data_IF_607431010734
#
_entry.id   IF_607431010734
#
_cell.length_a   1.000
_cell.length_b   1.000
_cell.length_c   1.000
_cell.angle_alpha   90.00
_cell.angle_beta   90.00
_cell.angle_gamma   90.00
#
_symmetry.space_group_name_H-M   'P 1'
#
loop_
_entity.id
_entity.type
_entity.pdbx_description
1 polymer ?
#
# COMPACT_ATOMS: atom_id res chain seq x y z
N UNK A 1 -15.07 22.16 -16.42
CA UNK A 1 -14.49 21.21 -15.87
C UNK A 1 -14.88 20.17 -15.86
N UNK A 2 -14.04 19.05 -16.68
CA UNK A 2 -14.16 18.06 -16.94
C UNK A 2 -14.13 16.68 -15.44
N UNK A 3 -15.34 16.22 -15.48
CA UNK A 3 -15.86 15.35 -14.44
C UNK A 3 -15.02 14.56 -14.63
N UNK A 4 -13.80 13.57 -14.70
CA UNK A 4 -13.27 12.41 -14.59
C UNK A 4 -14.61 11.10 -14.15
N UNK A 5 -15.22 10.86 -15.33
CA UNK A 5 -16.48 9.74 -15.38
C UNK A 5 -15.66 8.57 -15.12
N UNK A 6 -15.53 7.90 -13.81
CA UNK A 6 -15.46 6.63 -13.30
C UNK A 6 -15.98 5.76 -14.02
N UNK A 7 -15.64 5.03 -15.22
CA UNK A 7 -16.14 3.70 -15.59
C UNK A 7 -16.38 2.69 -14.16
N UNK A 8 -17.41 2.61 -13.79
CA UNK A 8 -17.73 1.24 -13.25
C UNK A 8 -16.92 0.10 -13.23
N UNK A 9 -17.17 -0.25 -14.71
CA UNK A 9 -17.13 -1.21 -15.16
C UNK A 9 -15.52 -1.42 -15.44
N UNK A 10 -14.43 -0.32 -15.36
CA UNK A 10 -12.99 -0.78 -15.48
C UNK A 10 -12.69 -1.88 -14.67
N UNK A 11 -11.93 -2.55 -15.53
CA UNK A 11 -11.32 -3.78 -15.21
C UNK A 11 -10.30 -3.64 -14.01
N UNK A 12 -10.91 -4.24 -12.56
CA UNK A 12 -9.93 -4.42 -11.36
C UNK A 12 -8.36 -4.70 -12.31
N UNK A 13 -7.94 -3.78 -11.97
CA UNK A 13 -6.34 -3.78 -12.63
C UNK A 13 -6.14 -5.40 -12.15
N UNK A 14 -5.53 -6.16 -12.67
CA UNK A 14 -5.12 -7.27 -12.25
C UNK A 14 -3.38 -7.16 -11.74
N UNK A 15 -3.54 -7.02 -10.17
CA UNK A 15 -2.82 -6.85 -9.49
C UNK A 15 -2.01 -8.60 -9.01
N UNK A 16 -1.68 -9.17 -9.78
CA UNK A 16 -0.61 -10.66 -10.23
C UNK A 16 0.36 -10.65 -9.00
N UNK A 17 0.68 -11.46 -8.36
CA UNK A 17 1.39 -11.72 -7.36
C UNK A 17 2.40 -10.92 -7.77
N UNK A 18 2.58 -10.11 -7.23
CA UNK A 18 3.41 -8.55 -7.00
C UNK A 18 5.01 -9.59 -7.02
N UNK A 19 5.94 -8.33 -7.12
CA UNK A 19 7.37 -8.67 -6.69
C UNK A 19 7.68 -8.76 -5.73
N UNK A 20 6.68 -9.09 -4.59
CA UNK A 20 6.59 -9.33 -3.00
C UNK A 20 7.14 -10.33 -2.86
N UNK A 21 6.70 -12.34 -3.73
CA UNK A 21 7.72 -13.01 -3.57
C UNK A 21 9.22 -13.79 -3.81
N UNK A 22 9.76 -12.25 -4.20
CA UNK A 22 10.78 -12.55 -3.80
C UNK A 22 12.14 -11.18 -2.82
N UNK A 23 11.03 -10.29 -2.71
CA UNK A 23 11.17 -9.06 -1.35
C UNK A 23 11.30 -9.32 -0.16
N UNK A 24 10.21 -10.42 0.66
CA UNK A 24 10.97 -11.00 1.40
C UNK A 24 11.64 -11.89 1.49
N UNK A 25 12.39 -12.92 0.76
CA UNK A 25 13.18 -13.57 0.94
C UNK A 25 14.53 -13.18 1.20
N UNK A 26 15.00 -11.76 -0.01
CA UNK A 26 16.31 -11.22 0.06
C UNK A 26 15.98 -10.46 1.18
N UNK A 27 15.01 -9.52 1.63
CA UNK A 27 15.23 -8.50 2.98
C UNK A 27 15.88 -9.70 4.22
N UNK A 28 14.96 -10.91 4.43
CA UNK A 28 14.98 -11.97 5.37
C UNK A 28 16.50 -11.92 5.34
N UNK A 29 16.78 -12.76 4.13
CA UNK A 29 18.57 -12.95 3.92
C UNK A 29 19.79 -11.95 4.65
N UNK A 30 19.25 -11.11 3.78
CA UNK A 30 20.37 -9.50 4.53
C UNK A 30 20.03 -9.09 5.67
N UNK A 31 18.77 -9.39 6.43
CA UNK A 31 18.74 -9.15 7.84
C UNK A 31 19.09 -10.28 8.88
N UNK A 32 19.55 -10.94 8.56
CA UNK A 32 20.00 -12.55 8.54
C UNK A 32 21.65 -12.41 8.77
N UNK A 33 21.76 -12.17 7.31
CA UNK A 33 23.42 -12.03 7.03
C UNK A 33 23.80 -10.53 8.27
N UNK A 34 23.55 -9.52 8.33
CA UNK A 34 23.27 -8.78 9.20
C UNK A 34 23.95 -8.79 10.44
N UNK A 35 22.52 -9.97 11.53
CA UNK A 35 22.56 -10.37 12.59
C UNK A 35 24.02 -11.70 13.03
N UNK A 36 24.03 -12.46 11.78
CA UNK A 36 25.11 -12.82 12.05
C UNK A 36 26.34 -12.68 11.93
N UNK A 37 26.67 -11.37 11.34
CA UNK A 37 28.20 -11.30 11.34
C UNK A 37 28.44 -9.70 11.62
N UNK A 38 27.69 -9.18 12.46
CA UNK A 38 27.41 -7.71 13.30
C UNK A 38 26.72 -7.46 14.43
N UNK A 39 27.21 -7.12 15.02
CA UNK A 39 26.33 -6.28 16.13
C UNK A 39 25.71 -4.79 15.81
N UNK A 40 24.61 -5.09 16.72
CA UNK A 40 23.57 -3.98 16.91
C UNK A 40 24.43 -2.65 16.26
N UNK A 41 24.70 -1.75 14.85
CA UNK A 41 24.99 -0.81 14.54
C UNK A 41 24.19 -0.13 13.68
N UNK A 42 24.51 1.37 13.38
CA UNK A 42 23.55 1.84 12.49
C UNK A 42 23.32 1.53 11.44
N UNK A 43 23.73 0.11 11.06
CA UNK A 43 23.28 -0.24 9.57
C UNK A 43 22.18 -1.44 9.72
N UNK A 44 22.09 -1.85 10.75
CA UNK A 44 20.65 -2.21 11.41
C UNK A 44 19.74 -1.71 11.63
N UNK A 45 20.32 -0.88 12.06
CA UNK A 45 18.84 0.51 11.94
C UNK A 45 18.50 0.70 10.96
N UNK A 46 19.39 1.14 9.27
CA UNK A 46 18.89 0.97 8.29
C UNK A 46 18.31 0.30 8.02
N UNK A 47 18.70 -0.75 8.16
CA UNK A 47 17.97 -2.04 7.68
C UNK A 47 16.64 -2.05 8.16
N UNK A 48 16.04 -2.05 9.55
CA UNK A 48 15.06 -2.45 10.08
C UNK A 48 14.01 -0.78 9.65
N UNK A 49 14.57 -0.08 9.52
CA UNK A 49 13.80 1.05 8.95
C UNK A 49 13.24 1.11 7.49
N UNK A 50 14.34 -0.10 6.54
CA UNK A 50 14.35 -0.48 5.10
C UNK A 50 13.10 -1.59 5.14
N UNK A 51 13.01 -2.63 6.55
CA UNK A 51 12.11 -3.24 6.36
C UNK A 51 10.55 -3.01 6.67
N UNK A 52 10.42 -1.70 7.53
CA UNK A 52 9.87 -1.43 7.92
C UNK A 52 8.87 -0.21 6.45
N UNK A 53 9.59 -0.24 5.90
CA UNK A 53 8.80 0.69 4.64
C UNK A 53 8.96 -0.07 3.47
N UNK A 54 9.10 -1.11 3.67
CA UNK A 54 8.74 -2.67 2.61
C UNK A 54 7.45 -3.45 3.07
N UNK A 55 7.21 -3.07 4.56
CA UNK A 55 6.56 -4.04 4.79
C UNK A 55 5.21 -2.93 4.53
N UNK A 56 5.20 -1.49 4.82
CA UNK A 56 3.97 -0.51 4.67
C UNK A 56 3.62 -0.35 3.15
N UNK A 57 4.58 -0.26 2.36
CA UNK A 57 4.51 -0.53 0.54
C UNK A 57 3.66 -1.63 0.24
N UNK A 58 3.69 -2.57 1.07
CA UNK A 58 3.21 -4.40 1.28
C UNK A 58 1.96 -3.98 1.02
N UNK A 59 1.62 -3.70 2.09
CA UNK A 59 0.32 -3.68 3.08
C UNK A 59 -0.67 -2.25 1.90
N UNK A 60 0.05 -1.13 1.73
CA UNK A 60 -0.74 -0.16 0.96
C UNK A 60 -0.53 -0.92 -0.56
N UNK A 61 -0.18 -1.66 -1.40
CA UNK A 61 -0.63 -2.86 -2.48
C UNK A 61 -1.20 -3.53 -2.10
N UNK A 62 -1.21 -4.38 -0.73
CA UNK A 62 -2.37 -5.73 -0.75
C UNK A 62 -4.02 -4.27 -0.70
N UNK A 63 -3.87 -3.55 0.16
CA UNK A 63 -4.99 -2.30 0.59
C UNK A 63 -5.41 -1.55 -0.99
N UNK A 64 -4.30 -1.41 -2.05
CA UNK A 64 -5.04 -0.71 -3.17
C UNK A 64 -5.00 0.96 -2.38
N UNK A 65 -4.32 1.53 -1.43
CA UNK A 65 -4.40 2.32 -0.40
C UNK A 65 -6.06 2.96 -0.51
N UNK A 66 -6.61 1.86 -0.76
CA UNK A 66 -8.30 2.09 -0.39
C UNK A 66 -8.38 2.48 0.83
N UNK A 67 -9.08 4.01 0.99
CA UNK A 67 -9.46 4.89 2.13
C UNK A 67 -10.60 3.43 2.76
N UNK A 68 -10.71 3.40 4.07
CA UNK A 68 -11.72 2.26 4.53
C UNK A 68 -13.11 3.34 4.61
N UNK A 69 -14.27 2.47 4.42
CA UNK A 69 -15.77 2.97 4.10
C UNK A 69 -16.29 3.61 4.99
N UNK A 70 -15.66 3.47 5.94
CA UNK A 70 -15.96 3.99 7.47
C UNK A 70 -15.65 5.34 7.91
N UNK A 71 -14.42 5.73 6.86
CA UNK A 71 -13.67 6.66 7.07
C UNK A 71 -14.10 8.05 5.69
N UNK A 72 -14.62 7.25 4.91
CA UNK A 72 -14.77 7.95 3.41
C UNK A 72 -16.18 8.92 4.19
N UNK A 73 -15.40 9.94 3.51
CA UNK A 73 -17.63 10.89 4.17
C UNK A 73 -18.38 10.73 2.89
N UNK A 74 -19.72 10.81 3.59
CA UNK A 74 -20.75 10.48 3.26
C UNK A 74 -20.93 11.82 2.33
N UNK A 75 -20.64 11.60 0.84
CA UNK A 75 -21.29 12.44 -0.21
C UNK A 75 -21.97 13.07 -0.17
N UNK A 76 -22.34 14.22 0.25
CA UNK A 76 -23.89 14.90 -0.01
C UNK A 76 -24.87 14.84 -1.30
N UNK A 77 -26.00 14.44 -0.93
CA UNK A 77 -26.65 13.61 -1.73
C UNK A 77 -27.24 15.02 -2.86
N UNK A 78 -26.37 14.94 -3.52
CA UNK A 78 -26.73 16.04 -4.72
C UNK A 78 -28.38 15.77 -5.19
N UNK A 79 -29.03 15.07 -4.83
CA UNK A 79 -30.32 15.24 -5.49
C UNK A 79 -31.40 15.52 -4.70
N UNK A 80 -31.33 16.61 -4.31
CA UNK A 80 -32.47 17.80 -3.23
C UNK A 80 -32.73 18.42 -4.13
N UNK A 81 -34.03 18.78 -5.29
CA UNK A 81 -35.56 19.16 -5.75
C UNK A 81 -34.43 20.52 -6.48
N UNK A 82 -35.05 20.27 -7.55
CA UNK A 82 -35.26 21.12 -8.91
C UNK A 82 -36.76 20.34 -8.99
N UNK A 83 -37.90 20.93 -8.26
CA UNK A 83 -39.07 20.34 -8.54
C UNK A 83 -40.02 21.29 -7.91
N UNK A 84 -40.65 22.22 -8.90
CA UNK A 84 -41.43 23.45 -8.37
C UNK A 84 -40.78 24.99 -8.99
#
# INVERSE_FOLDING_TARGET
MKMIDHDPEEPKIDRGPGPWRWVFPVIGVILALNIFTREIDWVSLALGLGLGCTLAGWAIDLTGNKVPANWRRKSPDRNRNTDF
#
